data_IF_294853520040
#
_entry.id   IF_294853520040
#
_cell.length_a   1.000
_cell.length_b   1.000
_cell.length_c   1.000
_cell.angle_alpha   90.00
_cell.angle_beta   90.00
_cell.angle_gamma   90.00
#
_symmetry.space_group_name_H-M   'P 1'
#
loop_
_entity.id
_entity.type
_entity.pdbx_description
1 polymer ?
#
# COMPACT_ATOMS: atom_id res chain seq x y z
N UNK A 1 -43.17 -34.34 -32.87
CA UNK A 1 -42.96 -33.09 -32.36
C UNK A 1 -41.77 -32.58 -32.43
N UNK A 2 -41.58 -32.09 -33.45
CA UNK A 2 -40.45 -31.38 -34.27
C UNK A 2 -39.91 -30.45 -33.39
N UNK A 3 -38.92 -30.56 -32.73
CA UNK A 3 -38.00 -29.31 -31.91
C UNK A 3 -37.37 -28.29 -32.58
N UNK A 4 -37.39 -27.62 -32.93
CA UNK A 4 -36.69 -26.28 -33.42
C UNK A 4 -35.88 -25.93 -32.80
N UNK A 5 -34.73 -25.97 -33.07
CA UNK A 5 -33.40 -25.29 -32.60
C UNK A 5 -33.36 -23.86 -33.07
N UNK A 6 -33.53 -22.88 -31.90
CA UNK A 6 -33.98 -21.63 -32.22
C UNK A 6 -32.14 -21.50 -31.81
N UNK A 7 -31.32 -20.97 -33.14
CA UNK A 7 -30.04 -20.38 -32.79
C UNK A 7 -30.02 -19.20 -31.79
N UNK A 8 -29.53 -19.25 -30.42
CA UNK A 8 -29.37 -18.24 -29.88
C UNK A 8 -27.78 -18.06 -29.76
N UNK A 9 -28.03 -16.68 -30.82
CA UNK A 9 -26.96 -15.74 -30.95
C UNK A 9 -26.64 -14.94 -29.89
N UNK A 10 -25.41 -15.40 -29.30
CA UNK A 10 -24.52 -14.57 -28.35
C UNK A 10 -24.28 -12.92 -28.98
N UNK A 11 -24.51 -12.40 -28.34
CA UNK A 11 -23.72 -10.95 -28.89
C UNK A 11 -22.18 -11.08 -28.76
N UNK A 12 -21.41 -11.05 -29.35
CA UNK A 12 -20.18 -11.22 -29.19
C UNK A 12 -19.75 -9.93 -28.45
N UNK A 13 -19.49 -9.77 -27.17
CA UNK A 13 -19.14 -8.32 -26.36
C UNK A 13 -17.42 -8.41 -26.63
N UNK A 14 -16.98 -7.46 -27.46
CA UNK A 14 -15.55 -6.92 -27.11
C UNK A 14 -14.95 -6.96 -25.61
N UNK A 15 -13.32 -6.99 -25.76
CA UNK A 15 -12.87 -6.92 -24.85
C UNK A 15 -12.93 -4.96 -23.95
N UNK A 16 -13.65 -5.27 -22.49
CA UNK A 16 -14.21 -4.15 -21.84
C UNK A 16 -15.67 -2.97 -22.47
N UNK A 17 -16.42 -4.31 -23.23
CA UNK A 17 -17.77 -3.83 -23.53
C UNK A 17 -18.69 -4.04 -22.03
N UNK A 18 -18.77 -3.06 -21.35
CA UNK A 18 -19.98 -3.06 -19.87
C UNK A 18 -21.12 -2.49 -20.46
N UNK A 19 -22.07 -3.55 -19.88
CA UNK A 19 -23.45 -3.10 -19.56
C UNK A 19 -23.86 -1.73 -19.12
N UNK A 20 -23.00 -1.78 -17.83
CA UNK A 20 -23.47 -0.31 -17.10
C UNK A 20 -22.59 0.86 -17.77
N UNK A 21 -23.97 2.33 -17.67
CA UNK A 21 -23.89 3.18 -18.02
C UNK A 21 -23.85 4.26 -17.26
N UNK A 22 -23.15 4.16 -16.06
CA UNK A 22 -22.51 4.60 -14.61
C UNK A 22 -21.75 5.07 -14.48
N UNK A 23 -21.38 5.83 -13.49
CA UNK A 23 -19.66 6.43 -13.71
C UNK A 23 -19.41 5.71 -12.39
N UNK A 24 -19.48 4.31 -12.76
CA UNK A 24 -19.30 3.29 -11.82
C UNK A 24 -17.42 3.37 -11.12
N UNK A 25 -16.80 3.96 -12.39
CA UNK A 25 -15.12 4.28 -12.11
C UNK A 25 -15.04 5.14 -11.92
N UNK A 26 -15.52 6.28 -11.09
CA UNK A 26 -15.02 7.28 -10.45
C UNK A 26 -14.66 6.69 -9.27
N UNK A 27 -15.60 6.21 -8.12
CA UNK A 27 -15.15 5.94 -6.90
C UNK A 27 -13.65 5.06 -6.48
N UNK A 28 -13.67 4.17 -7.75
CA UNK A 28 -12.15 3.43 -7.09
C UNK A 28 -10.73 4.12 -8.05
N UNK A 29 -11.26 5.32 -9.55
CA UNK A 29 -10.03 6.13 -9.51
C UNK A 29 -9.74 7.29 -8.19
N UNK A 30 -10.93 7.86 -7.64
CA UNK A 30 -10.85 8.69 -6.54
C UNK A 30 -9.95 7.97 -5.47
N UNK A 31 -10.33 6.95 -5.24
CA UNK A 31 -9.33 6.18 -3.82
C UNK A 31 -7.95 5.63 -4.37
N UNK A 32 -7.59 5.42 -5.70
CA UNK A 32 -6.60 5.00 -6.67
C UNK A 32 -5.73 6.81 -6.16
N UNK A 33 -6.26 7.57 -6.55
CA UNK A 33 -5.36 8.79 -6.59
C UNK A 33 -5.25 9.29 -5.05
N UNK A 34 -6.17 9.33 -4.26
CA UNK A 34 -5.71 9.45 -2.63
C UNK A 34 -4.67 8.54 -2.15
N UNK A 35 -4.51 7.33 -2.31
CA UNK A 35 -3.85 6.11 -2.05
C UNK A 35 -2.31 6.30 -2.53
N UNK A 36 -2.34 6.69 -3.87
CA UNK A 36 -1.28 7.04 -4.47
C UNK A 36 -0.10 8.48 -4.08
N UNK A 37 -1.29 9.03 -3.92
CA UNK A 37 -0.87 10.44 -3.42
C UNK A 37 0.11 9.94 -1.71
N UNK A 38 -1.03 9.89 -1.19
CA UNK A 38 -0.41 9.05 0.25
C UNK A 38 0.60 8.24 0.31
N UNK A 39 0.71 6.93 -0.97
CA UNK A 39 2.00 6.11 -0.97
C UNK A 39 3.28 7.30 -1.09
N UNK A 40 2.90 8.16 -2.17
CA UNK A 40 4.53 8.92 -2.65
C UNK A 40 4.88 9.34 -1.33
N UNK A 41 3.79 10.26 -0.75
CA UNK A 41 4.17 11.16 0.61
C UNK A 41 4.42 10.73 1.56
N UNK A 42 4.25 9.36 1.89
CA UNK A 42 5.01 8.40 3.40
C UNK A 42 6.29 7.70 2.64
N UNK A 43 6.45 7.33 1.48
CA UNK A 43 7.62 7.10 1.28
C UNK A 43 8.61 8.52 1.00
N UNK A 44 8.56 9.47 0.83
CA UNK A 44 9.09 10.81 0.82
C UNK A 44 9.31 10.75 2.46
N UNK A 45 8.35 10.55 3.30
CA UNK A 45 8.67 11.13 4.86
C UNK A 45 9.29 9.96 5.31
N UNK A 46 9.31 8.98 4.86
CA UNK A 46 10.38 7.98 5.54
C UNK A 46 11.40 7.78 4.87
N UNK A 47 11.67 8.32 3.53
CA UNK A 47 13.30 8.66 3.06
C UNK A 47 13.93 9.85 3.93
N UNK A 48 13.08 10.79 4.32
CA UNK A 48 13.88 11.60 5.15
C UNK A 48 14.48 11.30 6.67
N UNK A 49 13.67 10.21 6.94
CA UNK A 49 14.73 9.32 8.15
C UNK A 49 15.19 10.23 9.27
N UNK A 50 14.83 11.14 8.97
CA UNK A 50 15.46 12.34 10.19
C UNK A 50 14.96 12.83 11.53
N UNK A 51 15.17 13.17 12.45
CA UNK A 51 14.57 13.94 13.69
C UNK A 51 13.46 12.80 13.98
N UNK A 52 13.09 11.47 13.48
CA UNK A 52 11.85 10.63 14.19
C UNK A 52 11.66 10.20 15.47
N UNK A 53 13.38 10.27 15.97
CA UNK A 53 13.17 9.66 17.90
C UNK A 53 13.80 10.96 18.95
N UNK A 54 13.21 11.87 19.90
CA UNK A 54 13.22 12.78 20.95
C UNK A 54 13.24 12.22 22.50
N UNK A 55 14.30 12.82 22.69
CA UNK A 55 15.00 12.24 23.92
C UNK A 55 14.40 13.22 24.54
N UNK A 56 13.66 13.76 25.22
CA UNK A 56 13.18 14.86 26.03
C UNK A 56 12.86 14.25 27.71
N UNK A 57 13.51 14.73 28.49
CA UNK A 57 13.07 14.62 30.39
C UNK A 57 12.85 13.67 30.58
N UNK A 58 13.50 12.19 30.21
CA UNK A 58 13.64 10.91 30.38
C UNK A 58 12.28 10.36 29.69
N UNK A 59 11.93 10.49 28.43
CA UNK A 59 10.97 10.22 27.96
C UNK A 59 11.50 10.11 26.60
N UNK A 60 11.20 8.63 25.99
CA UNK A 60 11.43 8.18 24.48
C UNK A 60 10.16 7.68 23.42
N UNK A 61 10.42 9.82 22.94
CA UNK A 61 9.04 9.97 21.86
C UNK A 61 9.62 9.44 20.49
N UNK A 62 8.98 8.33 19.85
CA UNK A 62 8.83 7.55 18.66
C UNK A 62 7.39 7.91 17.61
N UNK A 63 8.17 8.75 16.41
CA UNK A 63 7.14 8.78 15.76
C UNK A 63 6.34 7.57 15.05
N UNK A 64 4.45 7.72 14.87
CA UNK A 64 4.31 6.52 15.00
C UNK A 64 4.42 5.74 13.33
N UNK A 65 5.11 7.38 12.36
CA UNK A 65 5.58 6.22 11.18
C UNK A 65 6.71 5.39 11.64
N UNK A 66 7.22 5.24 12.59
CA UNK A 66 8.85 4.46 12.67
C UNK A 66 8.82 3.64 13.65
N UNK A 67 7.11 3.12 14.03
CA UNK A 67 6.82 2.28 15.42
C UNK A 67 6.38 1.02 14.67
N UNK A 68 7.20 -0.21 14.93
CA UNK A 68 7.95 -0.79 16.39
C UNK A 68 9.30 -0.30 15.16
N UNK A 69 10.36 0.40 15.70
CA UNK A 69 11.61 0.69 15.35
C UNK A 69 12.02 -1.16 15.17
N UNK A 70 12.52 -1.70 14.33
CA UNK A 70 12.55 -3.44 14.03
C UNK A 70 14.30 -3.07 14.21
N UNK A 71 15.07 -1.91 13.74
CA UNK A 71 16.29 -2.09 13.48
C UNK A 71 16.68 -0.48 13.93
N UNK A 72 17.45 -0.15 14.72
CA UNK A 72 17.99 0.88 15.74
C UNK A 72 19.39 1.50 15.56
N UNK A 73 19.41 2.91 15.93
CA UNK A 73 20.90 3.11 16.04
C UNK A 73 21.74 3.07 17.42
N UNK A 74 22.58 3.11 17.82
CA UNK A 74 23.13 3.25 19.43
C UNK A 74 22.02 4.36 19.84
N UNK A 75 21.71 3.37 21.04
CA UNK A 75 20.92 4.42 22.23
C UNK A 75 19.31 4.33 21.82
N UNK A 76 19.15 4.18 20.67
CA UNK A 76 17.48 3.82 20.30
C UNK A 76 16.63 2.74 20.56
N UNK A 77 15.51 2.53 20.55
CA UNK A 77 14.47 1.16 20.71
C UNK A 77 14.75 0.37 19.65
N UNK A 78 15.53 -0.98 19.73
CA UNK A 78 15.08 -2.01 18.51
C UNK A 78 14.77 -3.29 19.05
N UNK A 79 13.43 -3.63 18.30
CA UNK A 79 13.26 -5.21 18.13
C UNK A 79 13.72 -6.61 18.08
N UNK A 80 14.70 -6.19 16.38
CA UNK A 80 15.17 -7.25 16.66
C UNK A 80 17.23 -7.23 16.48
N UNK A 81 17.78 -6.24 15.93
CA UNK A 81 19.16 -6.16 15.97
C UNK A 81 19.32 -4.51 16.21
N UNK A 82 20.92 -3.99 16.23
CA UNK A 82 21.45 -2.89 16.18
C UNK A 82 22.18 -2.65 14.74
N UNK A 83 21.83 -1.60 14.45
CA UNK A 83 22.45 -1.27 12.79
C UNK A 83 21.54 -1.78 11.63
N UNK A 84 22.16 -1.40 10.87
CA UNK A 84 21.56 -1.91 9.23
C UNK A 84 21.06 -3.72 9.09
N UNK A 85 20.84 -3.91 8.93
CA UNK A 85 21.18 -5.67 8.21
C UNK A 85 22.25 -5.74 6.89
N UNK A 86 23.07 -6.54 7.29
CA UNK A 86 24.20 -6.89 6.21
C UNK A 86 23.78 -7.08 5.18
N UNK A 87 22.93 -8.24 5.21
CA UNK A 87 22.20 -8.70 3.69
C UNK A 87 21.37 -7.41 2.77
N UNK A 88 21.19 -6.38 3.95
CA UNK A 88 20.24 -4.99 3.11
C UNK A 88 21.63 -4.69 1.76
N UNK A 89 20.27 -4.28 0.30
CA UNK A 89 20.99 -3.64 -0.61
C UNK A 89 21.65 -2.29 -0.41
N UNK A 90 23.13 -2.12 -0.65
CA UNK A 90 23.69 -1.39 -0.52
C UNK A 90 22.98 0.37 -1.06
N UNK A 91 22.29 0.19 -2.70
CA UNK A 91 22.16 0.93 -2.98
C UNK A 91 20.51 1.48 -2.96
N UNK A 92 20.24 0.79 -1.77
CA UNK A 92 18.74 1.90 -1.30
C UNK A 92 18.60 2.40 -0.05
N UNK A 93 18.29 3.21 0.48
CA UNK A 93 18.78 4.62 1.84
C UNK A 93 17.83 3.44 2.60
N UNK A 94 18.08 3.50 3.54
CA UNK A 94 17.56 2.16 4.78
C UNK A 94 16.44 3.28 5.23
N UNK A 95 15.37 2.64 5.53
CA UNK A 95 14.19 3.62 6.44
C UNK A 95 14.13 2.63 7.80
N UNK A 96 13.57 2.64 8.70
CA UNK A 96 12.99 1.65 9.60
C UNK A 96 11.25 1.84 9.49
N UNK A 97 11.17 2.93 9.03
CA UNK A 97 9.80 3.30 8.40
C UNK A 97 8.69 2.44 6.95
N UNK A 98 9.71 1.89 6.13
CA UNK A 98 9.42 1.39 4.83
C UNK A 98 8.57 0.32 5.14
N UNK A 99 9.59 -0.23 6.39
CA UNK A 99 8.89 -1.98 6.47
C UNK A 99 7.59 -1.94 7.16
N UNK A 100 7.19 -1.15 8.18
CA UNK A 100 5.95 -1.25 8.66
C UNK A 100 5.37 -0.22 7.59
N UNK A 101 5.29 0.32 6.59
CA UNK A 101 4.42 1.06 5.38
C UNK A 101 3.88 0.33 4.87
N UNK A 102 4.69 -0.39 4.58
CA UNK A 102 4.16 -1.83 3.21
C UNK A 102 2.69 -2.38 3.68
N UNK A 103 2.67 -2.92 4.80
CA UNK A 103 1.91 -3.81 5.17
C UNK A 103 0.23 -3.31 4.98
N UNK A 104 0.28 -2.03 5.30
CA UNK A 104 -1.34 -1.06 5.51
C UNK A 104 -1.50 -1.12 4.08
N UNK A 105 -0.82 -0.60 3.33
CA UNK A 105 -0.39 -0.16 2.51
C UNK A 105 -1.18 -1.11 1.26
N UNK A 106 -0.31 -2.41 1.56
CA UNK A 106 -0.49 -3.52 0.91
C UNK A 106 -2.12 -4.29 1.11
N UNK A 107 -2.42 -4.30 2.29
CA UNK A 107 -3.41 -4.52 2.56
C UNK A 107 -4.81 -3.61 1.75
N UNK A 108 -4.37 -2.38 2.02
CA UNK A 108 -5.91 -1.20 1.54
C UNK A 108 -5.84 -1.58 -0.35
N UNK A 109 -4.35 -1.75 -0.78
CA UNK A 109 -4.60 -1.80 -2.43
C UNK A 109 -5.04 -3.14 -2.79
N UNK A 110 -4.88 -4.15 -1.93
CA UNK A 110 -5.52 -5.89 -2.18
C UNK A 110 -6.95 -5.82 -2.21
N UNK A 111 -7.06 -4.88 -0.96
CA UNK A 111 -8.64 -5.43 -0.29
C UNK A 111 -9.51 -3.82 -1.29
N UNK A 112 -9.02 -2.74 -2.02
CA UNK A 112 -9.61 -2.35 -2.94
C UNK A 112 -9.94 -2.69 -4.33
N UNK A 113 -8.85 -3.21 -4.99
CA UNK A 113 -8.89 -3.87 -5.79
C UNK A 113 -9.91 -5.41 -5.81
N UNK A 114 -9.99 -6.05 -4.90
CA UNK A 114 -10.63 -7.52 -4.80
C UNK A 114 -12.06 -6.71 -4.33
N UNK A 115 -12.47 -5.67 -3.49
CA UNK A 115 -14.02 -5.19 -3.27
C UNK A 115 -14.09 -4.55 -4.29
N UNK A 116 -13.93 -4.05 -5.61
CA UNK A 116 -14.32 -3.03 -6.49
C UNK A 116 -14.39 -3.90 -8.03
N UNK A 117 -13.51 -5.13 -7.92
CA UNK A 117 -13.51 -6.04 -9.41
C UNK A 117 -14.94 -6.83 -9.57
N UNK A 118 -15.72 -7.06 -8.17
CA UNK A 118 -16.48 -8.46 -8.10
C UNK A 118 -18.14 -7.50 -8.07
N UNK A 119 -18.16 -6.51 -7.89
CA UNK A 119 -19.26 -5.74 -7.57
C UNK A 119 -19.21 -4.11 -8.80
#
# INVERSE_FOLDING_TARGET
>A
MRMSIEEFHLPQRGLGSTARRDKWWIQPLVVFCVLSGFIVYATWAALQGAHYFVHANGEHYLSPFYSPLLYGAEHEPYWIAEGIPKWWPSFLPFSPAMLILIGPGLMRFTCYYYRGAYY
#
